data_IF_640307357063
#
_entry.id   IF_640307357063
#
_cell.length_a   1.000
_cell.length_b   1.000
_cell.length_c   1.000
_cell.angle_alpha   90.00
_cell.angle_beta   90.00
_cell.angle_gamma   90.00
#
_symmetry.space_group_name_H-M   'P 1'
#
loop_
_entity.id
_entity.type
_entity.pdbx_description
1 polymer ?
#
# COMPACT_ATOMS: atom_id res chain seq x y z
N UNK A 1 5.91 -3.16 -1.92
CA UNK A 1 6.26 -4.53 -0.81
C UNK A 1 5.00 -4.46 -0.16
N UNK A 2 5.12 -5.38 -0.08
CA UNK A 2 3.86 -5.79 1.76
C UNK A 2 2.55 -5.92 1.51
N UNK A 3 2.21 -7.10 0.21
CA UNK A 3 0.62 -7.49 0.71
C UNK A 3 0.57 -8.49 1.36
N UNK A 4 1.52 -9.38 2.21
CA UNK A 4 1.43 -10.35 2.66
C UNK A 4 1.27 -10.12 4.46
N UNK A 5 1.34 -8.69 4.66
CA UNK A 5 1.58 -8.15 5.95
C UNK A 5 0.19 -8.39 6.71
N UNK A 6 -1.04 -8.70 5.84
CA UNK A 6 -2.21 -8.10 6.11
C UNK A 6 -3.28 -9.98 5.88
N UNK A 7 -2.76 -11.08 6.70
CA UNK A 7 -2.93 -12.21 6.96
C UNK A 7 -2.93 -12.41 8.00
N UNK A 8 -2.86 -11.95 8.68
CA UNK A 8 -3.19 -11.96 10.43
C UNK A 8 -4.02 -11.52 11.21
N UNK A 9 -4.80 -12.30 12.09
CA UNK A 9 -6.12 -11.76 12.75
C UNK A 9 -6.58 -10.94 13.70
N UNK A 10 -4.22 -10.84 14.65
CA UNK A 10 -4.05 -10.58 15.97
C UNK A 10 -3.13 -9.21 15.89
N UNK A 11 -3.39 -8.02 14.69
CA UNK A 11 -2.69 -6.76 15.00
C UNK A 11 -3.72 -5.74 15.01
N UNK A 12 -3.93 -5.80 16.22
CA UNK A 12 -4.82 -4.23 16.84
C UNK A 12 -4.23 -3.09 16.21
N UNK A 13 -3.04 -2.95 16.81
CA UNK A 13 -2.16 -1.59 16.59
C UNK A 13 -0.73 -2.01 16.27
N UNK A 14 -0.72 -1.19 14.44
CA UNK A 14 0.22 -1.43 13.89
C UNK A 14 1.52 -0.21 13.65
N UNK A 15 2.33 -0.59 14.10
CA UNK A 15 3.72 0.89 14.07
C UNK A 15 4.76 0.28 13.28
N UNK A 16 4.66 1.02 12.55
CA UNK A 16 6.11 1.35 11.38
C UNK A 16 6.98 2.42 11.33
N UNK A 17 8.11 2.42 11.87
CA UNK A 17 9.04 3.46 11.77
C UNK A 17 9.35 3.46 10.29
N UNK A 18 9.34 4.90 9.50
CA UNK A 18 9.62 4.97 8.30
C UNK A 18 10.07 6.18 8.23
N UNK A 19 11.39 5.65 7.89
CA UNK A 19 12.82 6.36 7.35
C UNK A 19 12.88 6.78 5.66
N UNK A 20 11.79 7.18 5.59
CA UNK A 20 11.63 7.52 4.05
C UNK A 20 11.71 8.98 3.42
N UNK A 21 12.85 9.44 2.77
CA UNK A 21 13.51 10.42 2.20
C UNK A 21 13.38 10.25 0.64
N UNK A 22 11.70 10.69 0.16
CA UNK A 22 11.69 10.68 -0.86
C UNK A 22 12.56 11.67 -1.91
N UNK A 23 13.26 11.40 -3.24
CA UNK A 23 14.16 12.19 -3.46
C UNK A 23 12.99 13.43 -4.23
N UNK A 24 11.81 12.90 -4.92
CA UNK A 24 11.28 13.82 -5.90
C UNK A 24 9.67 13.89 -4.80
N UNK A 25 8.95 14.81 -5.44
CA UNK A 25 7.68 14.87 -5.27
C UNK A 25 6.78 13.67 -5.71
N UNK A 26 7.35 12.87 -6.91
CA UNK A 26 6.36 11.95 -7.60
C UNK A 26 6.73 10.91 -6.90
N UNK A 27 7.93 10.49 -6.38
CA UNK A 27 8.30 9.14 -5.40
C UNK A 27 7.56 9.24 -3.98
N UNK A 28 7.63 10.42 -3.14
CA UNK A 28 6.86 10.50 -2.16
C UNK A 28 5.40 10.23 -2.33
N UNK A 29 4.58 11.13 -3.42
CA UNK A 29 3.17 10.09 -3.71
C UNK A 29 3.18 8.94 -4.31
N UNK A 30 4.30 8.27 -4.90
CA UNK A 30 3.32 6.79 -5.34
C UNK A 30 3.90 5.94 -3.91
N UNK A 31 4.34 6.15 -3.31
CA UNK A 31 5.44 5.27 -1.44
C UNK A 31 3.94 5.73 -1.02
N UNK A 32 3.36 6.70 -0.33
CA UNK A 32 2.45 7.42 0.31
C UNK A 32 1.08 6.76 -0.55
N UNK A 33 0.90 6.70 -1.70
CA UNK A 33 -0.27 5.82 -2.44
C UNK A 33 -0.13 4.47 -1.91
N UNK A 34 0.92 3.78 -2.10
CA UNK A 34 0.98 2.36 -2.00
C UNK A 34 1.05 1.92 -0.35
N UNK A 35 1.47 2.81 0.33
CA UNK A 35 1.71 2.39 1.99
C UNK A 35 0.04 2.12 2.44
N UNK A 36 -0.39 3.28 1.66
CA UNK A 36 -2.25 3.75 1.86
C UNK A 36 -2.95 2.01 1.35
N UNK A 37 -2.79 1.58 -0.06
CA UNK A 37 -3.50 0.60 -0.15
C UNK A 37 -3.05 -0.90 0.04
N UNK A 38 -1.28 -0.65 0.36
CA UNK A 38 -1.17 -1.98 1.47
C UNK A 38 -1.92 -2.30 3.01
N UNK A 39 -2.10 -1.02 3.50
CA UNK A 39 -2.77 -0.91 5.00
C UNK A 39 -4.11 -0.89 5.10
N UNK A 40 -4.85 0.15 4.20
CA UNK A 40 -5.83 0.84 4.54
C UNK A 40 -6.92 1.01 3.32
N UNK A 41 -6.33 0.28 2.55
CA UNK A 41 -7.58 -0.09 1.00
C UNK A 41 -8.50 -0.75 1.52
N UNK A 42 -9.35 -0.18 1.04
CA UNK A 42 -11.06 -1.05 1.55
C UNK A 42 -10.75 -2.59 1.53
N UNK A 43 -9.60 -3.12 0.38
CA UNK A 43 -9.51 -4.75 0.22
C UNK A 43 -8.10 -4.57 1.42
N UNK A 44 -7.27 -4.16 1.72
CA UNK A 44 -6.53 -4.40 3.04
C UNK A 44 -7.09 -4.88 4.10
N UNK A 45 -8.53 -3.57 4.24
CA UNK A 45 -9.13 -3.57 5.34
C UNK A 45 -10.57 -5.06 5.61
N UNK A 46 -10.72 -5.66 4.43
CA UNK A 46 -11.18 -6.70 4.32
C UNK A 46 -10.67 -7.75 5.21
N UNK A 47 -9.51 -7.96 5.13
CA UNK A 47 -8.33 -9.15 5.57
C UNK A 47 -8.01 -8.74 6.54
N UNK A 48 -7.69 -7.48 7.04
CA UNK A 48 -6.60 -7.01 8.21
C UNK A 48 -7.91 -6.68 9.65
N UNK A 49 -7.75 -6.64 10.66
CA UNK A 49 -8.47 -6.14 12.03
C UNK A 49 -7.31 -5.25 12.57
N UNK A 50 -6.87 -4.18 11.85
CA UNK A 50 -5.59 -3.04 12.22
C UNK A 50 -6.94 -1.58 12.22
N UNK A 51 -6.73 -1.54 13.76
CA UNK A 51 -7.79 -0.58 14.22
C UNK A 51 -6.68 0.58 14.75
N UNK A 52 -5.52 0.64 14.70
CA UNK A 52 -4.61 1.94 15.09
C UNK A 52 -3.62 1.53 14.18
N UNK A 53 -3.03 2.50 13.39
CA UNK A 53 -1.58 2.75 12.41
C UNK A 53 -0.87 4.15 12.93
N UNK A 54 0.20 3.58 13.73
CA UNK A 54 1.47 4.61 14.17
C UNK A 54 2.40 4.89 13.08
N UNK A 55 2.47 5.54 12.33
CA UNK A 55 3.73 6.09 11.72
C UNK A 55 4.92 7.01 12.47
N UNK A 56 6.16 6.27 12.26
CA UNK A 56 7.22 6.95 13.03
C UNK A 56 7.94 7.23 12.13
N UNK A 57 9.00 8.49 12.58
CA UNK A 57 9.53 9.23 11.88
C UNK A 57 9.27 9.56 10.63
N UNK A 58 8.11 9.66 10.22
CA UNK A 58 7.68 10.22 8.84
C UNK A 58 8.43 12.00 8.59
N UNK A 59 9.56 11.81 7.82
CA UNK A 59 10.83 12.47 7.30
C UNK A 59 9.58 13.42 6.33
N UNK A 60 9.08 13.13 5.05
CA UNK A 60 8.38 14.53 4.53
C UNK A 60 6.77 13.80 4.05
N UNK A 61 5.86 14.27 4.54
CA UNK A 61 4.38 14.73 4.51
C UNK A 61 4.23 15.86 3.99
N UNK A 62 3.44 15.87 3.01
CA UNK A 62 2.86 17.42 2.09
C UNK A 62 1.52 17.24 2.47
N UNK A 63 0.69 18.01 2.41
CA UNK A 63 -0.39 17.92 2.41
C UNK A 63 -1.15 16.99 1.04
N UNK A 64 -0.23 17.51 -0.36
CA UNK A 64 -1.07 16.80 -1.37
C UNK A 64 -0.43 15.18 -1.35
N UNK A 65 0.16 14.95 -0.07
CA UNK A 65 0.64 13.37 -0.05
C UNK A 65 -0.60 12.73 0.62
N UNK A 66 -0.94 13.26 1.87
CA UNK A 66 -2.22 12.92 2.96
C UNK A 66 -3.51 13.03 1.48
N UNK A 67 -3.73 13.74 0.97
CA UNK A 67 -5.03 13.79 0.06
C UNK A 67 -4.71 12.91 -0.95
N UNK A 68 -3.55 12.40 -1.48
CA UNK A 68 -3.17 11.12 -2.35
C UNK A 68 -3.56 9.93 -1.09
N UNK A 69 -3.19 9.95 -0.37
CA UNK A 69 -3.17 8.36 0.62
C UNK A 69 -5.01 8.42 1.19
N UNK A 70 -5.25 9.21 1.35
CA UNK A 70 -7.20 9.55 1.39
C UNK A 70 -7.90 9.03 0.39
N UNK A 71 -7.24 9.92 -1.19
CA UNK A 71 -8.05 9.33 -2.15
C UNK A 71 -8.48 7.79 -2.51
N UNK A 72 -6.92 6.86 -2.41
CA UNK A 72 -6.66 5.60 -2.13
C UNK A 72 -7.35 5.03 -0.89
N UNK A 73 -7.66 5.18 0.30
CA UNK A 73 -8.71 4.97 1.16
C UNK A 73 -9.92 4.68 0.33
N UNK A 74 -10.42 5.95 -0.18
CA UNK A 74 -11.75 5.76 -0.10
C UNK A 74 -12.08 5.45 -1.60
N UNK A 75 -11.36 4.74 -2.23
CA UNK A 75 -11.56 4.32 -3.36
C UNK A 75 -12.08 3.35 -3.65
N UNK A 76 -13.34 2.74 -4.80
CA UNK A 76 -14.04 1.45 -4.88
C UNK A 76 -12.83 0.46 -5.31
N UNK A 77 -11.86 1.24 -5.87
CA UNK A 77 -10.98 0.54 -6.84
C UNK A 77 -9.63 1.33 -7.13
N UNK A 78 -8.73 1.00 -5.91
CA UNK A 78 -7.53 1.66 -5.25
C UNK A 78 -6.45 1.23 -6.53
N UNK A 79 -6.47 -0.01 -7.49
CA UNK A 79 -5.49 -0.60 -8.67
C UNK A 79 -5.68 0.76 -9.38
N UNK A 80 -6.47 0.69 -9.92
CA UNK A 80 -6.79 1.95 -10.99
C UNK A 80 -5.54 3.38 -10.62
N UNK A 81 -5.77 3.84 -9.05
CA UNK A 81 -5.40 4.48 -8.80
C UNK A 81 -4.10 4.77 -8.77
N UNK A 82 -3.36 3.34 -8.51
CA UNK A 82 -2.14 3.31 -8.13
C UNK A 82 -0.95 3.33 -9.53
N UNK A 83 -1.67 2.56 -10.27
CA UNK A 83 -1.15 2.21 -12.11
C UNK A 83 -1.63 3.69 -12.63
N UNK A 84 -2.44 4.61 -12.36
CA UNK A 84 -3.07 6.19 -13.24
C UNK A 84 -3.60 5.33 -14.65
N UNK A 85 -4.73 4.41 -14.07
CA UNK A 85 -5.00 4.09 -15.47
C UNK A 85 -6.94 4.39 -15.18
N UNK A 86 -7.91 4.23 -16.40
CA UNK A 86 -8.58 4.97 -16.54
C UNK A 86 -10.06 3.77 -15.81
N UNK A 87 -10.86 4.41 -15.27
CA UNK A 87 -12.00 3.69 -14.42
C UNK A 87 -12.36 2.59 -15.02
N UNK A 88 -12.74 1.37 -14.57
CA UNK A 88 -13.07 0.44 -15.15
C UNK A 88 -12.00 -0.61 -16.46
N UNK A 89 -10.53 0.01 -16.37
CA UNK A 89 -9.65 -0.41 -16.99
C UNK A 89 -8.96 -1.74 -16.43
N UNK A 90 -9.23 -2.14 -15.38
CA UNK A 90 -8.31 -2.83 -14.49
C UNK A 90 -9.16 -4.02 -14.17
N UNK A 91 -9.68 -5.45 -14.91
CA UNK A 91 -10.35 -6.34 -14.22
C UNK A 91 -9.73 -6.86 -13.20
N UNK A 92 -10.19 -6.37 -12.03
CA UNK A 92 -10.04 -7.49 -10.86
C UNK A 92 -10.13 -8.44 -10.31
N UNK A 93 -8.77 -8.97 -10.22
CA UNK A 93 -8.75 -10.07 -10.04
C UNK A 93 -8.16 -10.80 -8.43
N UNK A 94 -8.20 -11.99 -8.04
CA UNK A 94 -7.80 -12.20 -6.85
C UNK A 94 -7.06 -13.53 -7.10
N UNK A 95 -5.71 -13.10 -6.86
CA UNK A 95 -4.10 -14.31 -6.51
C UNK A 95 -4.01 -14.48 -5.42
N UNK A 96 -5.05 -16.31 -5.71
CA UNK A 96 -4.69 -17.44 -4.35
C UNK A 96 -3.03 -17.60 -4.56
N UNK A 97 -2.32 -17.62 -3.32
CA UNK A 97 -1.09 -18.40 -3.58
C UNK A 97 -1.13 -19.30 -2.78
N UNK A 98 -1.21 -21.18 -3.31
CA UNK A 98 -1.55 -22.26 -2.65
C UNK A 98 -0.39 -22.04 -1.82
N UNK A 99 -0.82 -23.35 -0.25
CA UNK A 99 -0.04 -23.53 0.82
C UNK A 99 1.57 -24.00 0.33
N UNK A 100 2.47 -23.31 1.16
CA UNK A 100 3.51 -23.18 0.80
C UNK A 100 4.44 -23.37 -0.80
N UNK A 101 3.70 -22.64 -1.45
CA UNK A 101 4.51 -22.05 -2.99
C UNK A 101 5.34 -21.73 -2.52
N UNK A 102 6.36 -21.41 -3.22
CA UNK A 102 7.57 -20.82 -3.00
C UNK A 102 7.39 -19.58 -3.16
N UNK A 103 7.74 -18.48 -3.01
CA UNK A 103 7.85 -16.99 -3.29
C UNK A 103 9.26 -16.77 -3.88
N UNK A 104 9.00 -16.53 -5.12
CA UNK A 104 10.39 -16.13 -5.96
C UNK A 104 10.39 -14.73 -5.76
N UNK A 105 11.20 -13.65 -4.85
CA UNK A 105 11.35 -12.41 -5.04
C UNK A 105 12.71 -11.98 -6.07
N UNK A 106 12.35 -11.70 -7.34
CA UNK A 106 13.44 -11.17 -8.41
C UNK A 106 13.34 -9.59 -8.18
N UNK A 107 14.13 -9.16 -7.62
CA UNK A 107 14.51 -7.44 -8.11
C UNK A 107 15.35 -7.64 -9.74
N UNK A 108 14.93 -6.86 -10.65
CA UNK A 108 15.75 -6.89 -11.59
C UNK A 108 17.01 -5.71 -10.80
N UNK A 109 18.20 -5.20 -11.48
CA UNK A 109 19.13 -4.64 -11.23
C UNK A 109 18.76 -3.15 -12.07
N UNK A 110 17.32 -2.90 -12.24
CA UNK A 110 16.64 -1.52 -12.59
C UNK A 110 15.55 -1.12 -11.94
N UNK A 111 16.46 -1.29 -10.36
CA UNK A 111 15.48 -0.57 -9.35
C UNK A 111 14.73 0.69 -9.61
N UNK A 112 13.88 1.47 -8.90
CA UNK A 112 12.64 2.18 -9.30
C UNK A 112 12.53 3.51 -10.50
#
# INVERSE_FOLDING_TARGET
MCSALVVNPMTKVFSVDLEIEPDNDRESRHWWRWLAYGLLSNRACRHAIVEDLVLESVGHLRVKDVDNFAAVMSSPQPEELLIGSPHGSVHEKDGTLRSRAPMRWQFDDQGP
#
